data_IF_517588529714
#
_entry.id   IF_517588529714
#
_cell.length_a   1.000
_cell.length_b   1.000
_cell.length_c   1.000
_cell.angle_alpha   90.00
_cell.angle_beta   90.00
_cell.angle_gamma   90.00
#
_symmetry.space_group_name_H-M   'P 1'
#
loop_
_entity.id
_entity.type
_entity.pdbx_description
1 polymer ?
#
# COMPACT_ATOMS: atom_id res chain seq x y z
N UNK A 1 -13.15 -16.53 9.24
CA UNK A 1 -12.56 -15.67 8.01
C UNK A 1 -11.18 -16.63 7.98
N UNK A 2 -10.66 -17.10 7.01
CA UNK A 2 -9.46 -18.27 6.91
C UNK A 2 -8.26 -17.14 5.88
N UNK A 3 -7.04 -16.96 6.67
CA UNK A 3 -6.52 -16.18 5.89
C UNK A 3 -5.31 -17.14 4.90
N UNK A 4 -4.72 -16.65 3.93
CA UNK A 4 -3.87 -17.42 3.36
C UNK A 4 -2.61 -16.41 2.79
N UNK A 5 -1.54 -17.23 2.59
CA UNK A 5 -0.45 -16.28 1.76
C UNK A 5 -0.17 -17.22 0.87
N UNK A 6 0.30 -16.14 0.03
CA UNK A 6 0.64 -16.30 -1.97
C UNK A 6 2.24 -15.64 -1.90
N UNK A 7 3.27 -15.83 -1.58
CA UNK A 7 4.61 -15.41 -1.51
C UNK A 7 5.44 -15.15 -0.51
N UNK A 8 6.00 -16.35 0.04
CA UNK A 8 6.64 -16.27 1.47
C UNK A 8 8.05 -15.34 1.72
N UNK A 9 8.20 -14.77 0.78
CA UNK A 9 9.49 -13.70 1.63
C UNK A 9 9.30 -13.02 2.93
N UNK A 10 10.28 -11.61 2.69
CA UNK A 10 10.10 -11.18 3.87
C UNK A 10 8.48 -10.90 4.24
N UNK A 11 7.90 -10.07 3.39
CA UNK A 11 6.56 -9.78 3.84
C UNK A 11 5.74 -11.27 4.33
N UNK A 12 5.52 -12.21 3.42
CA UNK A 12 4.68 -13.01 4.01
C UNK A 12 4.96 -13.47 5.15
N UNK A 13 6.06 -13.87 5.62
CA UNK A 13 6.49 -14.28 7.01
C UNK A 13 6.16 -13.11 7.81
N UNK A 14 6.55 -12.45 7.71
CA UNK A 14 5.91 -10.84 8.59
C UNK A 14 4.50 -11.08 8.82
N UNK A 15 3.53 -10.91 7.77
CA UNK A 15 1.71 -11.30 7.12
C UNK A 15 1.38 -12.33 8.13
N UNK A 16 2.29 -13.49 8.42
CA UNK A 16 2.36 -14.66 8.88
C UNK A 16 2.02 -14.59 10.95
N UNK A 17 3.33 -14.12 10.77
CA UNK A 17 3.38 -13.51 12.10
C UNK A 17 2.29 -12.37 12.87
N UNK A 18 1.55 -11.68 12.26
CA UNK A 18 0.50 -11.07 12.94
C UNK A 18 -0.72 -12.12 12.40
N UNK A 19 -0.97 -12.51 11.81
CA UNK A 19 -2.09 -13.38 11.20
C UNK A 19 -2.18 -13.99 12.48
N UNK A 20 -0.96 -15.01 13.03
CA UNK A 20 -0.60 -15.55 14.41
C UNK A 20 -0.62 -14.63 15.76
N UNK A 21 -0.22 -13.91 15.96
CA UNK A 21 -0.61 -13.03 17.19
C UNK A 21 -1.77 -12.31 17.35
N UNK A 22 -2.50 -12.36 16.38
CA UNK A 22 -3.77 -11.67 16.76
C UNK A 22 -4.85 -12.95 16.61
N UNK A 23 -4.72 -14.10 16.62
CA UNK A 23 -5.34 -15.59 16.85
C UNK A 23 -6.16 -15.38 15.76
N UNK A 24 -5.94 -15.00 14.11
CA UNK A 24 -6.94 -15.35 13.11
C UNK A 24 -6.18 -16.43 12.01
N UNK A 25 -7.17 -17.02 11.79
CA UNK A 25 -7.78 -18.33 11.24
C UNK A 25 -6.83 -18.29 10.09
N UNK A 26 -5.15 -19.28 10.28
CA UNK A 26 -4.48 -19.32 8.93
C UNK A 26 -4.35 -20.60 8.29
N UNK A 27 -4.53 -20.51 7.41
CA UNK A 27 -5.09 -21.71 6.33
C UNK A 27 -3.17 -22.20 5.50
N UNK A 28 -2.29 -21.44 5.81
CA UNK A 28 -0.92 -22.05 5.33
C UNK A 28 -0.48 -21.20 4.08
N UNK A 29 0.49 -20.67 3.54
CA UNK A 29 0.78 -20.41 2.69
C UNK A 29 1.43 -21.14 1.47
N UNK A 30 1.66 -20.34 0.16
CA UNK A 30 3.02 -21.38 -0.61
C UNK A 30 3.35 -20.17 -1.69
N UNK A 31 4.36 -20.72 -2.52
CA UNK A 31 5.47 -20.05 -3.34
C UNK A 31 4.36 -20.13 -4.91
N UNK A 32 3.61 -20.93 -5.04
CA UNK A 32 2.89 -21.66 -6.29
C UNK A 32 1.20 -21.48 -6.04
N UNK A 33 1.16 -20.35 -6.15
CA UNK A 33 -0.97 -19.98 -5.49
C UNK A 33 -1.52 -21.31 -6.78
N UNK A 34 -1.38 -21.21 -8.14
CA UNK A 34 -2.11 -21.96 -8.96
C UNK A 34 -1.95 -23.71 -8.71
N UNK A 35 -1.22 -23.59 -7.49
CA UNK A 35 -0.87 -25.45 -7.21
C UNK A 35 -2.03 -25.27 -5.92
N UNK A 36 -2.73 -24.12 -5.35
CA UNK A 36 -3.51 -24.84 -4.55
C UNK A 36 -4.95 -25.23 -4.71
N UNK A 37 -5.10 -26.17 -4.21
CA UNK A 37 -6.77 -26.74 -4.15
C UNK A 37 -7.76 -26.21 -3.80
N UNK A 38 -8.51 -25.96 -5.03
CA UNK A 38 -9.48 -25.15 -5.25
C UNK A 38 -10.91 -24.87 -4.47
N UNK A 39 -11.04 -26.53 -3.24
CA UNK A 39 -11.73 -26.23 -1.82
C UNK A 39 -11.10 -25.19 -1.15
N UNK A 40 -9.91 -25.51 -1.03
CA UNK A 40 -8.99 -24.54 0.85
C UNK A 40 -9.20 -23.03 -0.31
N UNK A 41 -9.15 -22.85 -1.40
CA UNK A 41 -9.12 -21.45 -1.99
C UNK A 41 -10.29 -20.85 -2.11
N UNK A 42 -11.36 -21.32 -2.25
CA UNK A 42 -12.90 -21.20 -1.90
C UNK A 42 -12.85 -20.34 -0.21
N UNK A 43 -12.45 -21.13 0.58
CA UNK A 43 -12.33 -20.60 1.94
C UNK A 43 -11.77 -19.64 2.45
N UNK A 44 -10.69 -19.46 1.71
CA UNK A 44 -9.69 -18.31 1.86
C UNK A 44 -9.72 -17.11 1.39
N UNK A 45 -9.09 -15.68 2.25
CA UNK A 45 -8.94 -14.38 1.60
C UNK A 45 -7.43 -14.89 1.43
N UNK A 46 -7.14 -14.32 0.19
CA UNK A 46 -5.45 -14.86 -0.16
C UNK A 46 -4.54 -13.08 -0.21
N UNK A 47 -3.81 -13.28 0.40
CA UNK A 47 -2.77 -12.29 0.48
C UNK A 47 -1.40 -12.26 -0.44
N UNK A 48 -1.44 -11.84 -1.41
CA UNK A 48 -0.57 -11.83 -2.36
C UNK A 48 0.29 -10.55 -1.59
N UNK A 49 1.92 -11.35 -1.62
CA UNK A 49 2.95 -10.48 -2.04
C UNK A 49 4.30 -11.36 -2.41
N UNK A 50 3.51 -11.56 -3.93
CA UNK A 50 4.90 -12.25 -5.05
C UNK A 50 5.64 -11.18 -5.71
N UNK A 51 5.91 -11.74 -6.86
CA UNK A 51 6.91 -10.79 -8.01
C UNK A 51 5.63 -10.05 -8.68
N UNK A 52 6.06 -8.97 -9.99
CA UNK A 52 5.29 -8.54 -10.98
C UNK A 52 5.40 -9.58 -12.14
N UNK A 53 5.87 -10.54 -12.07
CA UNK A 53 5.87 -11.68 -12.56
C UNK A 53 4.64 -12.39 -12.51
N UNK A 54 4.72 -13.01 -11.46
CA UNK A 54 3.74 -13.51 -10.59
C UNK A 54 2.16 -13.00 -10.63
N UNK A 55 1.79 -11.89 -10.22
CA UNK A 55 0.73 -11.30 -10.63
C UNK A 55 0.07 -11.13 -12.29
N UNK A 56 1.32 -11.06 -13.19
CA UNK A 56 1.00 -11.18 -14.55
C UNK A 56 0.57 -12.94 -14.51
N UNK A 57 0.96 -13.54 -14.45
CA UNK A 57 0.78 -14.74 -14.55
C UNK A 57 -0.56 -15.84 -13.38
N UNK A 58 -0.64 -15.18 -12.55
CA UNK A 58 -1.63 -15.79 -11.29
C UNK A 58 -2.96 -14.94 -11.21
N UNK A 59 -3.22 -13.84 -11.61
CA UNK A 59 -4.34 -12.86 -11.04
C UNK A 59 -5.39 -13.48 -11.69
N UNK A 60 -5.43 -14.03 -12.87
CA UNK A 60 -6.81 -15.28 -13.06
C UNK A 60 -6.88 -16.10 -12.22
N UNK A 61 -5.82 -16.89 -11.87
CA UNK A 61 -6.70 -18.43 -10.61
C UNK A 61 -6.81 -17.32 -9.23
N UNK A 62 -6.36 -16.56 -9.04
CA UNK A 62 -6.84 -15.96 -7.93
C UNK A 62 -8.06 -15.30 -7.62
N UNK A 63 -8.10 -14.54 -8.88
CA UNK A 63 -9.96 -13.88 -9.06
C UNK A 63 -11.08 -15.46 -8.96
N UNK A 64 -10.65 -16.06 -10.08
CA UNK A 64 -11.63 -17.40 -10.08
C UNK A 64 -11.95 -18.43 -8.64
N UNK A 65 -10.87 -18.48 -7.67
CA UNK A 65 -10.84 -19.49 -6.79
C UNK A 65 -10.55 -19.04 -5.67
N UNK A 66 -10.12 -17.81 -5.13
CA UNK A 66 -10.12 -17.55 -3.64
C UNK A 66 -11.40 -16.71 -3.35
N UNK A 67 -11.72 -16.56 -2.13
CA UNK A 67 -13.14 -16.01 -1.93
C UNK A 67 -12.86 -14.71 -1.48
N UNK A 68 -11.38 -14.22 -1.41
CA UNK A 68 -11.08 -12.00 -1.67
C UNK A 68 -9.85 -12.31 -2.00
N UNK A 69 -9.38 -11.07 -2.26
CA UNK A 69 -7.71 -11.47 -2.81
C UNK A 69 -7.31 -9.77 -2.20
N UNK A 70 -6.06 -9.75 -1.47
CA UNK A 70 -5.14 -8.80 -1.26
C UNK A 70 -4.11 -8.57 -1.85
N UNK A 71 -3.79 -7.50 -2.93
CA UNK A 71 -2.43 -7.58 -3.74
C UNK A 71 -2.14 -6.43 -2.86
N UNK A 72 -0.58 -7.07 -2.54
CA UNK A 72 0.75 -5.75 -2.13
C UNK A 72 1.61 -5.92 -2.77
N UNK A 73 1.33 -6.91 -3.62
CA UNK A 73 3.07 -7.17 -5.27
C UNK A 73 3.20 -5.60 -5.96
N UNK A 74 3.66 -5.13 -6.07
CA UNK A 74 3.99 -3.89 -6.93
C UNK A 74 4.72 -4.20 -7.96
N UNK A 75 4.39 -3.11 -9.01
CA UNK A 75 5.06 -3.25 -10.59
C UNK A 75 4.12 -3.76 -11.72
N UNK A 76 3.21 -4.13 -11.59
CA UNK A 76 2.20 -4.48 -12.17
C UNK A 76 1.41 -3.58 -13.15
N UNK A 77 1.53 -2.51 -12.87
CA UNK A 77 0.82 -1.16 -13.86
C UNK A 77 0.27 -0.78 -14.95
N UNK A 78 1.26 -1.23 -15.74
CA UNK A 78 0.91 -1.93 -17.00
C UNK A 78 -0.12 -2.32 -17.23
N UNK A 79 -0.75 -3.51 -16.53
CA UNK A 79 -1.61 -4.65 -16.29
C UNK A 79 -2.63 -4.21 -15.53
N UNK A 80 -2.70 -2.89 -15.10
CA UNK A 80 -4.20 -3.02 -14.00
C UNK A 80 -5.17 -2.82 -14.40
N UNK A 81 -5.88 -2.28 -15.46
CA UNK A 81 -6.74 -2.36 -15.03
C UNK A 81 -7.52 -3.72 -16.21
N UNK A 82 -6.44 -4.25 -17.06
CA UNK A 82 -7.06 -5.75 -16.75
C UNK A 82 -6.74 -6.42 -15.48
N UNK A 83 -6.68 -6.46 -15.08
CA UNK A 83 -6.33 -7.25 -13.37
C UNK A 83 -8.00 -6.67 -12.75
N UNK A 84 -8.17 -5.58 -13.25
CA UNK A 84 -9.17 -4.89 -12.19
C UNK A 84 -10.63 -5.80 -12.64
N UNK A 85 -10.51 -5.07 -14.08
CA UNK A 85 -11.81 -6.07 -14.88
C UNK A 85 -12.25 -7.18 -14.75
N UNK A 86 -10.85 -7.97 -15.05
CA UNK A 86 -11.20 -9.81 -14.29
C UNK A 86 -11.53 -9.82 -13.03
N UNK A 87 -10.97 -8.87 -12.58
CA UNK A 87 -12.01 -9.13 -10.68
C UNK A 87 -12.99 -8.86 -10.87
N UNK A 88 -13.51 -7.62 -11.60
CA UNK A 88 -15.06 -7.27 -11.04
C UNK A 88 -16.15 -8.56 -12.44
N UNK A 89 -15.02 -9.07 -13.20
CA UNK A 89 -15.73 -10.46 -13.93
C UNK A 89 -16.47 -11.32 -13.04
N UNK A 90 -15.52 -12.09 -12.55
CA UNK A 90 -15.12 -12.92 -11.51
C UNK A 90 -16.18 -12.44 -10.49
N UNK A 91 -16.77 -11.30 -10.22
CA UNK A 91 -16.98 -11.21 -8.92
C UNK A 91 -16.68 -11.09 -7.70
N UNK A 92 -15.11 -11.57 -7.62
CA UNK A 92 -14.23 -11.45 -6.68
C UNK A 92 -13.93 -10.12 -5.88
N UNK A 93 -14.00 -9.84 -4.63
CA UNK A 93 -14.06 -8.89 -3.47
C UNK A 93 -12.09 -8.81 -3.42
N UNK A 94 -11.54 -7.58 -4.16
CA UNK A 94 -10.22 -7.33 -4.43
C UNK A 94 -9.86 -6.04 -3.88
N UNK A 95 -8.94 -6.21 -2.72
CA UNK A 95 -8.26 -4.68 -2.39
C UNK A 95 -6.90 -4.79 -2.69
N UNK A 96 -6.48 -3.76 -3.38
CA UNK A 96 -4.78 -3.57 -4.19
C UNK A 96 -4.62 -2.46 -3.22
N UNK A 97 -2.95 -2.16 -3.47
CA UNK A 97 -2.69 -0.87 -2.50
C UNK A 97 -0.75 -0.99 -3.12
N UNK A 98 -0.37 -0.27 -3.64
CA UNK A 98 1.29 0.03 -3.73
C UNK A 98 2.14 0.32 -2.23
N UNK A 99 1.11 0.72 -1.05
CA UNK A 99 1.36 0.35 0.22
C UNK A 99 0.38 0.44 1.26
N UNK A 100 0.52 -0.69 1.81
CA UNK A 100 -0.66 -0.86 2.80
C UNK A 100 -0.42 -0.41 4.68
N UNK A 101 0.48 0.55 4.81
CA UNK A 101 0.68 0.96 5.91
C UNK A 101 -0.34 2.38 6.10
N UNK A 102 -0.95 2.08 6.99
CA UNK A 102 -1.73 3.06 7.75
C UNK A 102 -1.41 4.19 7.61
N UNK A 103 -0.87 4.54 8.41
CA UNK A 103 0.03 5.64 9.07
C UNK A 103 0.48 6.09 7.30
N UNK A 104 1.02 5.48 6.85
CA UNK A 104 1.55 6.34 5.14
C UNK A 104 0.20 7.21 4.47
N UNK A 105 -0.34 6.06 4.31
CA UNK A 105 -2.14 6.40 3.61
C UNK A 105 -2.86 7.48 4.47
N UNK A 106 -2.94 7.80 5.98
CA UNK A 106 -3.22 8.87 6.44
C UNK A 106 -2.20 10.08 6.32
N UNK A 107 -1.32 9.86 6.18
CA UNK A 107 -0.20 10.49 5.48
C UNK A 107 -0.51 11.44 4.45
N UNK A 108 -0.53 10.86 3.54
CA UNK A 108 -1.32 10.70 2.08
C UNK A 108 -2.06 12.14 2.23
N UNK A 109 -3.33 11.18 2.85
CA UNK A 109 -4.87 12.31 2.74
C UNK A 109 -4.65 13.58 3.69
N UNK A 110 -3.54 13.50 4.68
CA UNK A 110 -3.26 15.03 5.61
C UNK A 110 -2.55 16.13 4.62
N UNK A 111 -1.67 15.43 3.57
CA UNK A 111 -0.77 15.99 2.58
C UNK A 111 -2.03 16.89 1.64
N UNK A 112 -2.57 15.44 1.36
CA UNK A 112 -4.05 16.04 -0.08
C UNK A 112 -4.21 17.83 0.68
N UNK A 113 -5.44 17.15 1.68
CA UNK A 113 -5.98 18.40 2.37
C UNK A 113 -5.27 19.67 2.80
N UNK A 114 -3.93 19.43 3.12
CA UNK A 114 -3.28 20.97 3.77
C UNK A 114 -2.99 21.21 2.53
N UNK A 115 -2.41 20.78 1.05
CA UNK A 115 -1.68 21.19 -0.02
C UNK A 115 -2.63 22.21 -0.42
N UNK A 116 -3.67 21.47 -0.64
CA UNK A 116 -4.73 22.06 -1.46
C UNK A 116 -5.53 23.18 -0.57
N UNK A 117 -5.49 23.33 0.51
CA UNK A 117 -5.51 24.78 1.55
C UNK A 117 -4.89 25.74 1.34
N UNK A 118 -3.43 25.44 1.16
CA UNK A 118 -2.40 26.10 1.15
C UNK A 118 -2.17 26.63 -0.29
N UNK A 119 -2.75 25.83 -1.42
CA UNK A 119 -2.72 26.19 -2.30
C UNK A 119 -3.90 27.73 -3.11
N UNK A 120 -4.90 27.50 -2.33
CA UNK A 120 -5.78 28.11 -1.88
C UNK A 120 -5.78 29.81 -1.32
N UNK A 121 -4.92 29.46 -0.59
CA UNK A 121 -4.43 30.75 0.40
C UNK A 121 -3.01 31.56 -0.51
N UNK A 122 -2.56 30.65 -1.09
CA UNK A 122 -0.73 30.87 -1.46
C UNK A 122 0.08 31.46 -0.51
N UNK A 123 1.17 31.91 -0.95
CA UNK A 123 2.26 32.33 0.52
C UNK A 123 3.34 31.43 0.96
N UNK A 124 2.78 30.06 0.50
CA UNK A 124 3.49 29.10 0.68
C UNK A 124 4.53 28.18 -0.32
N UNK A 125 5.71 27.80 0.19
CA UNK A 125 6.29 26.78 -0.87
C UNK A 125 6.77 25.60 0.06
N UNK A 126 6.31 24.90 -0.47
CA UNK A 126 6.53 23.22 -0.75
C UNK A 126 8.04 22.85 -0.77
N UNK A 127 8.68 21.64 0.60
CA UNK A 127 10.03 21.36 -0.18
C UNK A 127 9.62 19.96 0.86
N UNK A 128 10.27 18.72 0.06
CA UNK A 128 10.17 17.40 1.03
C UNK A 128 11.83 16.96 1.21
N UNK A 129 12.13 16.20 2.32
CA UNK A 129 12.70 15.27 2.95
C UNK A 129 13.12 13.71 3.08
N UNK A 130 13.35 13.11 2.20
CA UNK A 130 13.05 11.36 2.80
C UNK A 130 14.42 11.10 3.09
N UNK A 131 14.60 10.09 4.09
CA UNK A 131 15.38 9.33 4.74
C UNK A 131 15.06 7.71 4.36
N UNK A 132 16.24 7.30 3.94
CA UNK A 132 16.19 5.69 3.94
C UNK A 132 17.87 5.18 4.68
N UNK A 133 17.35 3.54 4.57
CA UNK A 133 18.59 2.79 4.79
C UNK A 133 19.74 3.14 3.98
N UNK A 134 21.08 2.83 3.87
CA UNK A 134 22.12 3.17 2.86
C UNK A 134 22.03 2.04 1.70
N UNK A 135 21.27 0.91 2.19
CA UNK A 135 20.91 -0.33 0.96
C UNK A 135 19.58 0.04 -0.18
N UNK A 136 19.29 1.02 0.57
CA UNK A 136 18.07 1.34 -0.69
C UNK A 136 18.48 1.77 -1.80
N UNK A 137 17.95 1.66 -3.07
CA UNK A 137 18.73 1.71 -4.63
C UNK A 137 17.71 3.30 -5.05
N UNK A 138 16.50 2.80 -5.31
CA UNK A 138 15.89 3.83 -5.98
C UNK A 138 15.91 5.48 -4.67
N UNK A 139 15.58 6.48 -5.69
CA UNK A 139 16.47 8.08 -4.58
C UNK A 139 15.19 8.85 -5.90
N UNK A 140 14.87 9.75 -5.62
CA UNK A 140 13.35 9.78 -4.19
C UNK A 140 12.84 8.14 -4.24
N UNK A 141 12.33 8.00 -2.81
CA UNK A 141 11.27 6.82 -2.73
C UNK A 141 10.06 6.94 -3.44
N UNK A 142 9.50 6.01 -3.95
CA UNK A 142 7.89 5.83 -4.12
C UNK A 142 7.48 6.47 -3.16
N UNK A 143 7.25 6.28 -2.19
CA UNK A 143 6.47 7.29 -1.50
C UNK A 143 6.69 8.58 -1.79
N UNK A 144 7.89 9.26 -1.45
CA UNK A 144 7.97 10.54 -1.57
C UNK A 144 7.88 11.34 -3.06
N UNK A 145 8.07 10.59 -3.91
CA UNK A 145 7.60 10.78 -5.41
C UNK A 145 5.79 10.79 -5.17
N UNK A 146 4.64 10.19 -4.99
CA UNK A 146 3.47 9.99 -4.76
C UNK A 146 3.03 11.14 -3.47
N UNK A 147 4.18 11.52 -2.78
CA UNK A 147 3.71 12.40 -1.80
C UNK A 147 3.88 14.20 -2.39
N UNK A 148 5.34 14.61 -3.34
CA UNK A 148 5.60 15.47 -4.34
C UNK A 148 4.11 15.43 -5.47
N UNK A 149 3.60 14.69 -5.78
CA UNK A 149 2.98 14.28 -7.16
C UNK A 149 0.80 15.07 -6.66
N UNK A 150 0.89 14.57 -5.06
CA UNK A 150 -0.28 15.27 -4.05
C UNK A 150 -0.03 16.71 -4.08
N UNK A 151 1.39 17.25 -3.49
CA UNK A 151 1.36 18.64 -3.99
C UNK A 151 1.09 19.47 -4.49
N UNK A 152 2.24 18.79 -5.50
CA UNK A 152 2.23 19.50 -6.98
C UNK A 152 1.43 19.96 -7.49
N UNK A 153 0.24 19.09 -7.92
CA UNK A 153 -0.96 18.78 -8.30
C UNK A 153 -2.29 19.94 -7.44
N UNK A 154 -1.79 20.20 -6.15
CA UNK A 154 -3.06 21.16 -5.33
C UNK A 154 -2.16 22.56 -5.60
N UNK A 155 -1.04 22.80 -5.55
CA UNK A 155 -0.16 23.59 -5.36
C UNK A 155 -0.35 24.93 -6.23
N UNK A 156 -0.35 23.79 -7.49
CA UNK A 156 0.46 24.21 -9.21
C UNK A 156 1.86 24.37 -8.94
N UNK A 157 2.53 23.83 -8.45
CA UNK A 157 4.49 23.53 -8.21
C UNK A 157 4.68 22.52 -8.50
N UNK A 158 6.29 22.77 -8.20
CA UNK A 158 6.82 21.55 -8.78
C UNK A 158 7.95 21.28 -6.63
N UNK A 159 7.54 20.29 -6.41
CA UNK A 159 8.32 20.03 -5.13
C UNK A 159 9.77 19.50 -5.40
N UNK A 160 10.88 20.37 -4.64
CA UNK A 160 11.55 19.75 -4.24
C UNK A 160 11.91 18.90 -3.25
N UNK A 161 12.64 17.42 -3.63
CA UNK A 161 12.68 16.40 -2.78
C UNK A 161 14.15 16.00 -2.45
N UNK A 162 14.96 15.83 -1.32
CA UNK A 162 15.89 15.90 -1.18
C UNK A 162 16.21 14.21 -0.66
N UNK A 163 16.91 13.39 -0.85
CA UNK A 163 16.85 12.32 -0.24
C UNK A 163 17.77 11.92 0.49
N UNK A 164 18.26 11.27 1.63
CA UNK A 164 19.18 10.89 2.41
C UNK A 164 19.20 9.50 2.71
N UNK A 165 20.42 8.57 2.21
CA UNK A 165 20.90 7.05 2.32
C UNK A 165 21.68 6.80 3.26
N UNK A 166 21.20 6.85 4.61
CA UNK A 166 22.44 5.96 5.82
C UNK A 166 21.53 5.07 6.41
N UNK A 167 22.38 5.09 7.99
CA UNK A 167 22.24 3.72 9.12
C UNK A 167 21.22 2.56 8.65
N UNK A 168 20.63 2.24 8.88
CA UNK A 168 19.34 1.20 9.23
C UNK A 168 17.95 1.98 9.06
N UNK A 169 17.62 3.00 8.86
CA UNK A 169 16.74 3.93 8.93
C UNK A 169 15.39 3.45 7.72
N UNK A 170 14.42 2.61 8.47
CA UNK A 170 13.67 2.24 7.73
C UNK A 170 12.36 3.11 6.83
N UNK A 171 12.44 4.31 6.75
CA UNK A 171 11.81 5.49 6.24
C UNK A 171 11.58 6.32 6.77
N UNK A 172 11.52 7.81 6.70
CA UNK A 172 11.27 8.94 7.03
C UNK A 172 10.87 10.19 6.18
N UNK A 173 9.65 10.27 5.93
CA UNK A 173 9.35 11.37 4.55
C UNK A 173 8.64 12.78 5.66
N UNK A 174 9.38 13.99 5.66
CA UNK A 174 9.22 15.33 5.68
C UNK A 174 8.61 15.97 4.75
N UNK A 175 7.48 16.58 4.78
CA UNK A 175 7.11 17.75 3.93
C UNK A 175 6.97 19.07 4.73
N UNK A 176 7.46 19.90 4.50
CA UNK A 176 7.73 21.76 5.27
C UNK A 176 6.43 22.55 3.77
N UNK A 177 5.93 23.21 4.17
CA UNK A 177 5.42 23.87 3.94
C UNK A 177 6.20 25.53 4.37
N UNK A 178 6.90 26.33 3.59
CA UNK A 178 7.16 27.62 3.98
C UNK A 178 6.81 28.55 3.72
N UNK A 179 6.15 29.49 4.46
CA UNK A 179 5.44 31.12 4.66
C UNK A 179 7.03 31.47 4.94
N UNK A 180 6.55 33.11 4.56
CA UNK A 180 7.42 34.34 4.69
C UNK A 180 7.62 34.28 6.41
N UNK A 181 6.59 33.50 7.14
CA UNK A 181 6.81 33.69 8.75
C UNK A 181 6.71 33.17 9.74
N UNK A 182 6.30 31.80 9.32
CA UNK A 182 5.81 29.91 9.75
C UNK A 182 6.67 29.09 8.67
N UNK A 183 6.19 28.11 9.36
CA UNK A 183 6.20 26.91 8.62
C UNK A 183 5.77 26.19 9.09
N UNK A 184 4.60 25.12 8.27
CA UNK A 184 4.34 23.84 8.89
C UNK A 184 4.16 23.17 8.30
N UNK A 185 4.85 21.64 9.05
CA UNK A 185 5.83 20.66 8.54
C UNK A 185 4.79 19.75 9.53
N UNK A 186 5.17 17.93 8.09
CA UNK A 186 3.94 17.22 8.23
C UNK A 186 5.48 15.86 8.56
N UNK A 187 5.14 14.71 9.47
CA UNK A 187 6.05 13.77 9.08
C UNK A 187 5.86 12.32 9.76
N UNK A 188 5.83 11.61 9.21
CA UNK A 188 5.48 10.11 8.96
C UNK A 188 6.87 9.27 8.91
N UNK A 189 7.39 8.74 10.28
CA UNK A 189 8.42 7.63 10.36
C UNK A 189 7.97 6.23 10.59
N UNK A 190 8.66 5.29 10.06
CA UNK A 190 7.97 4.18 9.79
C UNK A 190 9.41 3.24 10.94
N UNK A 191 8.86 3.01 11.97
CA UNK A 191 10.08 2.17 13.23
C UNK A 191 10.46 0.75 12.78
N UNK A 192 9.38 0.02 11.59
CA UNK A 192 9.90 -1.45 10.65
C UNK A 192 8.61 -1.33 9.60
N UNK A 193 8.85 -2.24 9.17
CA UNK A 193 8.16 -3.08 7.99
C UNK A 193 6.61 -3.84 8.37
N UNK A 194 6.51 -3.70 9.98
CA UNK A 194 5.46 -4.59 10.53
C UNK A 194 3.90 -3.90 10.12
N UNK A 195 4.21 -2.34 10.43
CA UNK A 195 3.16 -1.82 9.48
C UNK A 195 2.10 -1.98 8.02
N UNK A 196 3.31 -2.16 7.18
CA UNK A 196 2.56 -2.84 6.00
C UNK A 196 2.22 -3.92 6.11
N UNK A 197 2.34 -5.29 6.60
CA UNK A 197 1.74 -6.48 7.07
C UNK A 197 0.97 -6.15 7.77
N UNK A 198 0.89 -5.24 8.54
CA UNK A 198 -0.48 -5.29 9.56
C UNK A 198 -1.33 -4.19 8.13
N UNK A 199 -1.08 -3.71 7.97
CA UNK A 199 -1.91 -2.94 7.22
C UNK A 199 -2.90 -4.23 6.22
N UNK A 200 -2.32 -4.72 5.49
CA UNK A 200 -2.52 -5.84 4.81
C UNK A 200 -2.90 -7.13 5.30
N UNK A 201 -2.99 -7.44 6.57
CA UNK A 201 -4.11 -7.98 7.30
C UNK A 201 -5.97 -7.54 7.22
N UNK A 202 -5.27 -6.19 8.11
CA UNK A 202 -6.61 -5.44 8.26
C UNK A 202 -7.07 -5.08 6.84
N UNK A 203 -6.57 -5.11 5.62
CA UNK A 203 -7.44 -5.20 4.23
C UNK A 203 -8.28 -6.56 4.05
N UNK A 204 -7.39 -7.38 4.35
CA UNK A 204 -7.92 -9.09 4.16
C UNK A 204 -9.28 -9.19 5.25
N UNK A 205 -9.09 -8.69 6.62
CA UNK A 205 -10.11 -8.95 7.06
C UNK A 205 -11.59 -7.53 6.69
N UNK A 206 -11.11 -6.56 6.06
CA UNK A 206 -11.92 -5.61 5.56
C UNK A 206 -13.07 -5.92 4.02
N UNK A 207 -12.00 -7.37 3.51
CA UNK A 207 -12.99 -8.28 2.76
C UNK A 207 -14.00 -8.59 3.14
N UNK A 208 -14.72 -8.87 4.34
CA UNK A 208 -16.08 -9.24 4.27
C UNK A 208 -16.93 -8.48 4.39
N UNK A 209 -18.34 -8.83 3.60
CA UNK A 209 -18.87 -8.33 3.10
C UNK A 209 -18.70 -7.22 2.00
N UNK A 210 -17.43 -6.93 1.23
CA UNK A 210 -17.04 -6.62 0.60
C UNK A 210 -17.38 -6.51 -0.98
N UNK A 211 -17.74 -5.86 -2.12
CA UNK A 211 -17.97 -6.79 -2.81
C UNK A 211 -17.06 -5.46 -4.50
N UNK A 212 -16.64 -6.14 -5.64
CA UNK A 212 -16.15 -5.45 -6.33
C UNK A 212 -14.19 -5.35 -6.01
N UNK A 213 -13.89 -4.18 -6.82
CA UNK A 213 -12.19 -4.10 -6.79
C UNK A 213 -11.90 -2.29 -5.85
N UNK A 214 -11.11 -2.48 -4.88
CA UNK A 214 -10.92 -1.00 -4.31
C UNK A 214 -9.28 -1.10 -4.40
N UNK A 215 -8.95 0.33 -3.81
CA UNK A 215 -7.57 0.75 -3.77
C UNK A 215 -7.78 1.01 -1.85
N UNK A 216 -6.59 0.49 -1.42
CA UNK A 216 -6.92 0.51 0.38
C UNK A 216 -7.50 1.59 1.22
N UNK A 217 -6.54 2.59 0.58
CA UNK A 217 -6.58 4.15 0.88
C UNK A 217 -8.40 4.48 1.20
N UNK A 218 -9.44 4.46 0.01
CA UNK A 218 -10.21 4.21 -0.19
C UNK A 218 -11.30 3.60 0.84
N UNK A 219 -10.66 2.75 1.86
CA UNK A 219 -11.68 1.95 2.71
C UNK A 219 -11.60 2.36 3.68
N UNK A 220 -10.17 2.95 3.97
CA UNK A 220 -9.44 3.76 5.05
C UNK A 220 -10.24 4.88 5.43
N UNK A 221 -10.11 5.65 4.49
CA UNK A 221 -10.56 7.31 4.67
C UNK A 221 -11.71 7.58 4.09
N UNK A 222 -12.97 6.43 4.41
CA UNK A 222 -14.59 6.98 4.35
C UNK A 222 -14.73 8.30 4.74
N UNK A 223 -14.49 9.20 4.38
CA UNK A 223 -15.13 10.46 4.64
C UNK A 223 -17.05 10.43 4.69
N UNK A 224 -17.74 10.57 5.44
CA UNK A 224 -19.33 10.36 5.32
C UNK A 224 -19.61 11.56 5.08
#
# INVERSE_FOLDING_TARGET
>A
MKLFISGYGKMGRMIEKIILSKGLEYAGWTEAVTETAPELAKECVCIDFTTPAAIRENYRFLAENFKAVVIGTTGWADIKDEVISYFEKCGTPMIWASNFSIGVNVFFAVTEHISRLLGETGGYSPYMVEMHHCHKLDAPSGTARSLADIVDKNMDCRTDIQSVRCGEIPGIHTIGFEGLNDRITLTHEAFSREGFAAGAVEAALRTEGLAGVHEFKELLLKTE
#
